data_IF_983081708052
#
_entry.id   IF_983081708052
#
_cell.length_a   1.000
_cell.length_b   1.000
_cell.length_c   1.000
_cell.angle_alpha   90.00
_cell.angle_beta   90.00
_cell.angle_gamma   90.00
#
_symmetry.space_group_name_H-M   'P 1'
#
loop_
_entity.id
_entity.type
_entity.pdbx_description
1 polymer ?
#
# COMPACT_ATOMS: atom_id res chain seq x y z
N UNK A 1 -31.38 6.58 32.97
CA UNK A 1 -31.09 8.31 32.11
C UNK A 1 -29.84 8.33 32.21
N UNK A 2 -28.85 9.29 31.46
CA UNK A 2 -27.53 9.53 31.57
C UNK A 2 -28.05 10.90 32.56
N UNK A 3 -26.94 11.33 33.26
CA UNK A 3 -27.39 12.84 33.92
C UNK A 3 -26.81 13.54 32.99
N UNK A 4 -28.03 15.05 33.61
CA UNK A 4 -27.89 16.40 32.51
C UNK A 4 -26.59 16.94 32.41
N UNK A 5 -25.40 16.77 33.58
CA UNK A 5 -23.94 17.35 33.92
C UNK A 5 -23.26 16.57 32.40
N UNK A 6 -23.47 14.99 32.49
CA UNK A 6 -22.60 14.29 31.37
C UNK A 6 -22.94 14.19 29.77
N UNK A 7 -24.05 14.72 29.56
CA UNK A 7 -24.34 15.30 28.23
C UNK A 7 -23.87 16.91 27.97
N UNK A 8 -23.51 17.71 28.57
CA UNK A 8 -22.87 19.07 28.88
C UNK A 8 -21.41 18.87 28.55
N UNK A 9 -20.85 17.63 29.45
CA UNK A 9 -19.51 17.28 29.29
C UNK A 9 -18.92 16.52 27.63
N UNK A 10 -20.21 16.35 27.19
CA UNK A 10 -19.60 15.23 25.88
C UNK A 10 -19.73 16.71 24.85
N UNK A 11 -20.55 17.12 25.23
CA UNK A 11 -21.14 18.25 23.81
C UNK A 11 -19.40 19.08 23.90
N UNK A 12 -19.05 19.70 25.07
CA UNK A 12 -17.88 20.26 25.10
C UNK A 12 -16.70 19.99 24.39
N UNK A 13 -16.45 18.62 25.03
CA UNK A 13 -15.48 17.72 24.05
C UNK A 13 -15.55 17.58 22.64
N UNK A 14 -16.86 17.32 22.05
CA UNK A 14 -16.95 17.68 20.29
C UNK A 14 -16.85 18.78 20.05
N UNK A 15 -16.36 20.00 20.27
CA UNK A 15 -16.01 21.12 20.20
C UNK A 15 -15.34 22.00 20.09
N UNK A 16 -14.38 20.96 21.49
CA UNK A 16 -12.64 20.98 21.48
C UNK A 16 -12.25 20.33 20.12
N UNK A 17 -13.11 19.25 19.83
CA UNK A 17 -11.80 18.55 18.98
C UNK A 17 -12.60 18.94 17.53
N UNK A 18 -13.43 19.65 17.35
CA UNK A 18 -13.90 20.18 15.84
C UNK A 18 -12.96 21.44 15.74
N UNK A 19 -12.53 22.17 17.15
CA UNK A 19 -11.57 23.46 16.81
C UNK A 19 -10.09 23.02 16.93
N UNK A 20 -9.81 21.55 16.85
CA UNK A 20 -8.26 20.90 17.69
C UNK A 20 -7.62 20.56 15.94
N UNK A 21 -6.51 20.97 15.82
CA UNK A 21 -6.12 20.78 13.82
C UNK A 21 -4.45 20.06 14.05
N UNK A 22 -4.53 18.61 13.99
CA UNK A 22 -3.20 18.30 13.51
C UNK A 22 -2.57 18.35 12.22
N UNK A 23 -1.73 18.89 12.10
CA UNK A 23 -0.82 19.04 11.29
C UNK A 23 0.70 18.35 11.38
N UNK A 24 0.88 17.64 9.95
CA UNK A 24 2.10 16.90 9.97
C UNK A 24 2.84 17.71 8.78
N UNK A 25 4.04 18.01 9.13
CA UNK A 25 5.07 18.64 8.04
C UNK A 25 6.49 17.36 8.50
N UNK A 26 7.00 17.39 7.45
CA UNK A 26 8.83 16.69 6.76
C UNK A 26 9.37 17.70 6.44
N UNK A 27 10.82 17.48 7.17
CA UNK A 27 12.17 18.92 6.95
C UNK A 27 13.14 17.58 6.73
N UNK A 28 13.11 17.56 5.25
CA UNK A 28 14.20 16.29 4.90
C UNK A 28 13.64 14.81 5.17
N UNK A 29 14.46 13.65 6.00
CA UNK A 29 14.11 12.83 6.73
C UNK A 29 13.45 12.67 7.72
N UNK A 30 13.03 13.77 8.47
CA UNK A 30 12.46 13.77 9.97
C UNK A 30 10.76 14.25 10.10
N UNK A 31 9.73 13.59 10.36
CA UNK A 31 8.53 13.82 10.45
C UNK A 31 8.28 14.51 11.96
N UNK A 32 7.67 15.84 11.11
CA UNK A 32 7.35 16.53 12.48
C UNK A 32 6.16 16.58 12.59
N UNK A 33 4.72 16.49 13.81
CA UNK A 33 3.93 16.48 14.14
C UNK A 33 2.96 17.66 14.74
N UNK A 34 2.41 18.85 14.95
CA UNK A 34 1.97 19.93 15.75
C UNK A 34 0.32 19.16 15.96
N UNK A 35 0.09 19.20 17.19
CA UNK A 35 -1.13 19.69 17.79
C UNK A 35 -1.68 20.86 18.08
N UNK A 36 -3.00 21.40 17.71
CA UNK A 36 -2.81 22.83 17.68
C UNK A 36 -4.43 22.61 18.42
N UNK A 37 -4.76 23.00 19.79
CA UNK A 37 -5.94 22.65 20.44
C UNK A 37 -6.50 24.14 21.55
N UNK A 38 -7.45 24.07 21.47
CA UNK A 38 -7.43 25.49 22.69
C UNK A 38 -6.59 25.23 23.88
N UNK A 39 -7.18 24.10 24.88
CA UNK A 39 -6.17 23.48 25.51
C UNK A 39 -5.46 22.63 25.65
N UNK A 40 -4.65 22.22 26.78
CA UNK A 40 -4.20 20.85 26.64
C UNK A 40 -5.14 19.79 26.82
N UNK A 41 -4.86 18.75 25.81
CA UNK A 41 -5.54 17.41 25.96
C UNK A 41 -4.81 16.49 26.27
N UNK A 42 -5.70 15.75 26.97
CA UNK A 42 -4.45 14.40 28.11
C UNK A 42 -4.80 12.99 26.86
N UNK A 43 -3.85 13.29 25.17
CA UNK A 43 -4.35 12.91 23.50
C UNK A 43 -3.02 12.06 23.68
N UNK A 44 -2.10 11.12 22.76
CA UNK A 44 -1.61 10.16 22.70
C UNK A 44 -1.98 10.54 21.24
N UNK A 45 -0.33 10.85 20.32
CA UNK A 45 -0.35 10.61 18.95
C UNK A 45 0.59 8.97 18.77
N UNK A 46 -0.37 8.63 17.41
CA UNK A 46 0.11 7.17 17.48
C UNK A 46 0.51 6.97 15.74
N UNK A 47 1.28 7.11 15.23
CA UNK A 47 1.60 6.89 14.23
C UNK A 47 1.00 5.58 13.14
N UNK A 48 0.41 5.58 11.92
CA UNK A 48 -0.77 4.63 11.46
C UNK A 48 0.06 4.32 9.89
N UNK A 49 -0.17 3.39 9.50
CA UNK A 49 -0.35 2.89 7.79
C UNK A 49 -1.42 2.87 7.36
N UNK A 50 -1.44 3.53 5.99
CA UNK A 50 -2.91 3.62 5.31
C UNK A 50 -2.69 3.08 3.95
N UNK A 51 -3.29 1.44 3.81
CA UNK A 51 -2.49 0.46 2.81
C UNK A 51 -3.45 0.82 1.32
N UNK A 52 -4.26 1.54 1.60
CA UNK A 52 -5.16 1.97 0.45
C UNK A 52 -5.83 3.30 0.38
N UNK A 53 -5.68 3.72 -0.39
CA UNK A 53 -6.41 5.35 -0.46
C UNK A 53 -7.98 5.61 0.45
N UNK A 54 -8.15 6.47 1.39
CA UNK A 54 -9.23 6.49 2.52
C UNK A 54 -9.70 5.38 2.97
N UNK A 55 -8.64 4.52 3.28
CA UNK A 55 -9.21 2.82 3.75
C UNK A 55 -8.60 3.28 5.27
N UNK A 56 -8.75 2.21 6.25
CA UNK A 56 -8.73 2.64 7.76
C UNK A 56 -7.20 2.59 7.75
N UNK A 57 -6.54 3.43 8.39
CA UNK A 57 -5.21 3.54 9.09
C UNK A 57 -5.14 2.88 10.35
N UNK A 58 -3.62 1.59 10.22
CA UNK A 58 -3.79 0.90 11.00
C UNK A 58 -2.11 0.99 11.74
N UNK A 59 -2.90 1.23 13.37
CA UNK A 59 -1.57 1.81 13.71
C UNK A 59 -0.51 1.12 13.80
N UNK A 60 1.30 2.38 13.36
CA UNK A 60 2.29 1.34 13.86
C UNK A 60 3.02 0.64 15.53
N UNK A 61 3.22 -0.89 15.50
CA UNK A 61 3.78 -1.24 16.29
C UNK A 61 4.67 -0.91 17.35
N UNK A 62 4.15 -0.30 18.28
CA UNK A 62 5.48 0.09 19.53
C UNK A 62 5.86 1.47 19.25
N UNK A 63 5.15 2.12 18.34
CA UNK A 63 5.24 3.80 18.03
C UNK A 63 3.73 4.34 18.51
N UNK A 64 4.17 5.49 19.84
CA UNK A 64 3.37 6.35 19.84
C UNK A 64 4.13 7.10 21.34
N UNK A 65 3.55 8.11 21.03
CA UNK A 65 4.06 9.05 22.50
C UNK A 65 2.70 10.18 22.78
N UNK A 66 3.08 10.50 24.01
CA UNK A 66 1.96 11.79 24.54
C UNK A 66 1.83 12.92 23.61
N UNK A 67 0.76 13.62 23.43
CA UNK A 67 0.56 15.17 22.98
C UNK A 67 0.88 16.04 23.89
N UNK A 68 2.51 16.74 23.75
CA UNK A 68 2.73 17.43 24.87
C UNK A 68 2.93 18.89 23.93
N UNK A 69 2.09 19.82 24.61
CA UNK A 69 2.27 21.15 24.07
C UNK A 69 1.43 21.52 23.15
N UNK A 70 1.65 22.72 22.27
CA UNK A 70 1.52 23.03 21.03
C UNK A 70 2.24 23.21 20.14
N UNK A 71 3.40 22.74 20.36
CA UNK A 71 4.54 22.70 19.50
C UNK A 71 4.65 21.50 18.63
N UNK A 72 5.61 21.63 17.33
CA UNK A 72 6.20 20.23 16.57
C UNK A 72 6.77 19.53 17.46
N UNK A 73 6.12 18.13 17.52
CA UNK A 73 6.65 16.71 17.65
C UNK A 73 7.35 15.69 17.14
N UNK A 74 8.65 15.57 17.03
CA UNK A 74 9.17 14.15 16.36
C UNK A 74 8.64 13.62 16.70
N UNK A 75 9.03 11.94 15.96
CA UNK A 75 8.46 10.53 16.35
C UNK A 75 9.86 10.07 15.96
N UNK A 76 11.14 10.47 16.46
CA UNK A 76 12.76 9.85 16.68
C UNK A 76 12.73 9.41 15.05
N UNK A 77 13.02 8.40 14.99
CA UNK A 77 13.79 7.47 13.96
C UNK A 77 12.70 7.00 12.92
N UNK A 78 11.19 7.62 13.05
CA UNK A 78 10.60 7.37 12.18
C UNK A 78 10.36 8.18 10.82
N UNK A 79 10.41 7.59 9.55
CA UNK A 79 10.67 8.07 8.34
C UNK A 79 9.58 7.94 7.51
N UNK A 80 9.33 9.50 6.95
CA UNK A 80 8.45 9.53 6.25
C UNK A 80 8.16 9.06 5.23
N UNK A 81 6.54 8.44 4.71
CA UNK A 81 6.33 7.47 3.80
C UNK A 81 4.95 8.44 3.25
N UNK A 82 4.54 8.17 2.04
CA UNK A 82 2.89 8.40 1.46
C UNK A 82 1.80 7.73 2.35
N UNK A 83 1.99 6.43 2.74
CA UNK A 83 1.23 5.89 3.48
C UNK A 83 1.16 6.09 4.70
N UNK A 84 2.07 6.89 5.42
CA UNK A 84 2.26 7.18 6.83
C UNK A 84 0.76 8.08 7.27
N UNK A 85 0.08 8.08 7.94
CA UNK A 85 -0.83 9.13 9.04
C UNK A 85 -0.47 9.08 10.86
N UNK A 86 -1.02 9.99 10.96
CA UNK A 86 -0.55 10.33 12.32
C UNK A 86 -2.16 10.30 12.94
N UNK A 87 -1.96 9.86 14.00
CA UNK A 87 -3.75 9.45 14.96
C UNK A 87 -3.93 10.52 16.11
N UNK A 88 -4.41 10.93 16.44
CA UNK A 88 -4.89 11.55 17.88
C UNK A 88 -6.00 10.59 18.45
N UNK A 89 -4.91 9.88 19.48
CA UNK A 89 -6.25 9.04 20.48
C UNK A 89 -6.37 9.84 21.78
N UNK A 90 -7.55 10.09 22.07
CA UNK A 90 -8.33 9.92 23.96
C UNK A 90 -9.52 9.58 24.11
N UNK A 91 -9.03 9.31 25.00
CA UNK A 91 -9.94 7.79 26.00
C UNK A 91 -10.22 7.07 25.24
N UNK A 92 -9.83 6.56 24.40
CA UNK A 92 -9.59 5.42 23.55
C UNK A 92 -9.67 5.21 22.25
N UNK A 93 -10.86 6.98 21.55
CA UNK A 93 -11.17 6.56 20.84
C UNK A 93 -9.95 7.48 19.95
N UNK A 94 -9.84 7.42 18.49
CA UNK A 94 -9.67 8.42 17.52
C UNK A 94 -10.24 9.68 17.18
N UNK A 95 -9.79 10.62 17.48
CA UNK A 95 -10.30 11.72 17.26
C UNK A 95 -9.88 12.31 15.99
N UNK A 96 -8.63 12.78 15.62
CA UNK A 96 -8.18 13.60 14.36
C UNK A 96 -7.47 12.30 13.55
N UNK A 97 -7.32 12.37 12.61
CA UNK A 97 -6.44 12.00 11.46
C UNK A 97 -5.56 12.91 10.38
N UNK A 98 -4.51 12.67 9.98
CA UNK A 98 -3.87 13.32 9.26
C UNK A 98 -2.67 12.51 8.57
N UNK A 99 -3.06 12.40 7.36
CA UNK A 99 -2.15 11.78 6.14
C UNK A 99 -0.72 12.65 5.55
N UNK A 100 0.56 11.79 5.43
CA UNK A 100 1.41 12.71 4.66
C UNK A 100 0.97 12.96 3.02
N UNK A 101 1.07 14.19 2.77
CA UNK A 101 0.44 14.49 1.13
C UNK A 101 1.85 14.87 0.36
N UNK A 102 2.28 15.04 0.87
CA UNK A 102 4.23 15.62 0.14
C UNK A 102 4.42 14.50 -1.12
N UNK A 103 4.16 14.82 -1.94
CA UNK A 103 4.82 14.42 -3.54
C UNK A 103 6.29 14.00 -3.87
N UNK A 104 6.62 14.50 -2.87
CA UNK A 104 8.10 14.23 -2.58
C UNK A 104 8.87 13.26 -1.95
N UNK A 105 8.03 12.50 -1.29
CA UNK A 105 8.37 11.47 -0.57
C UNK A 105 9.05 10.26 -1.66
N UNK A 106 10.19 9.38 -0.39
CA UNK A 106 10.56 8.71 -0.62
C UNK A 106 9.41 6.85 -0.85
N UNK A 107 8.72 6.68 -1.51
CA UNK A 107 8.03 5.35 -1.48
C UNK A 107 6.76 5.62 -2.41
N UNK A 108 6.17 4.32 -2.42
CA UNK A 108 5.01 4.45 -3.08
C UNK A 108 3.61 4.13 -2.31
N UNK A 109 2.49 4.59 -2.77
CA UNK A 109 1.24 4.09 -2.07
C UNK A 109 0.60 2.81 -2.19
N UNK A 110 1.02 2.31 -3.51
CA UNK A 110 1.13 0.46 -3.47
C UNK A 110 1.93 -0.29 -2.58
N UNK A 111 3.25 0.33 -1.61
CA UNK A 111 3.75 -0.22 -0.77
C UNK A 111 3.68 -1.12 0.26
N UNK A 112 3.58 -2.05 0.32
CA UNK A 112 3.44 -3.51 1.29
C UNK A 112 4.29 -2.88 2.83
N UNK A 113 3.40 -2.32 3.68
CA UNK A 113 4.15 -2.69 5.06
C UNK A 113 4.51 -3.92 5.66
N UNK A 114 5.87 -4.64 5.91
CA UNK A 114 6.62 -5.78 6.50
C UNK A 114 7.09 -5.22 7.73
N UNK A 115 6.51 -6.14 8.40
CA UNK A 115 7.38 -6.60 9.78
C UNK A 115 8.27 -6.96 10.18
N UNK A 116 9.20 -7.14 10.48
CA UNK A 116 10.50 -8.05 11.09
C UNK A 116 10.59 -8.11 12.74
N UNK A 117 10.14 -9.28 13.06
CA UNK A 117 10.56 -9.52 14.40
C UNK A 117 11.95 -9.63 15.17
N UNK A 118 12.24 -9.03 15.57
CA UNK A 118 13.78 -9.09 16.47
C UNK A 118 13.34 -10.20 17.34
N UNK A 119 14.32 -11.50 16.80
CA UNK A 119 15.09 -12.82 17.91
C UNK A 119 14.43 -14.21 16.66
N UNK A 120 13.59 -14.48 16.20
CA UNK A 120 13.49 -15.31 15.39
C UNK A 120 13.13 -15.20 13.87
N UNK A 121 13.16 -14.32 13.64
CA UNK A 121 13.04 -13.80 11.89
C UNK A 121 12.04 -13.92 11.18
N UNK A 122 11.07 -13.56 12.09
CA UNK A 122 9.82 -14.41 11.30
C UNK A 122 9.20 -12.52 10.75
N UNK A 123 8.89 -13.11 9.44
CA UNK A 123 7.99 -11.93 8.95
C UNK A 123 6.83 -12.17 8.86
N UNK A 124 6.01 -11.15 8.86
CA UNK A 124 4.45 -10.70 8.55
C UNK A 124 4.32 -9.07 7.57
N UNK A 125 3.41 -9.91 6.59
CA UNK A 125 2.85 -8.54 5.81
C UNK A 125 2.04 -8.04 6.77
N UNK A 126 1.31 -6.35 6.58
CA UNK A 126 0.59 -5.73 7.54
C UNK A 126 -0.48 -5.81 6.12
N UNK A 127 -1.96 -6.63 6.93
CA UNK A 127 -3.04 -6.40 6.35
C UNK A 127 -4.36 -6.86 6.77
N UNK A 128 -5.14 -5.07 6.76
CA UNK A 128 -6.32 -4.90 7.48
C UNK A 128 -6.09 -4.98 8.84
N UNK A 129 -5.40 -4.34 9.71
CA UNK A 129 -5.00 -4.38 10.61
C UNK A 129 -4.22 -5.80 11.65
N UNK A 130 -3.99 -6.89 10.80
CA UNK A 130 -3.49 -8.26 11.52
C UNK A 130 -2.02 -8.01 10.67
N UNK A 131 -1.07 -8.59 11.07
CA UNK A 131 0.27 -9.31 10.50
C UNK A 131 -0.24 -10.47 10.40
N UNK A 132 -0.20 -10.49 8.99
CA UNK A 132 -0.45 -11.56 8.21
C UNK A 132 0.55 -12.92 7.69
N UNK A 133 1.05 -14.11 8.44
CA UNK A 133 2.33 -14.64 8.39
C UNK A 133 2.68 -14.39 6.72
N UNK A 134 3.39 -14.24 5.72
CA UNK A 134 3.46 -13.89 3.97
C UNK A 134 2.92 -15.27 3.38
N UNK A 135 3.49 -16.26 4.21
CA UNK A 135 2.85 -18.33 3.88
C UNK A 135 1.46 -18.12 3.69
N UNK A 136 0.61 -17.06 4.22
CA UNK A 136 -0.72 -16.78 4.23
C UNK A 136 -0.97 -15.79 3.31
N UNK A 137 -0.61 -14.88 2.90
CA UNK A 137 -0.88 -13.10 2.40
C UNK A 137 -1.27 -13.24 1.00
N UNK A 138 -2.54 -13.08 0.73
CA UNK A 138 -3.47 -13.08 -0.15
C UNK A 138 -3.21 -12.55 -1.26
N UNK A 139 -3.09 -10.96 -0.90
CA UNK A 139 -2.95 -9.52 -1.72
C UNK A 139 -2.60 -10.32 -3.46
N UNK A 140 -1.68 -11.00 -3.16
CA UNK A 140 -0.50 -11.68 -4.66
C UNK A 140 -1.29 -12.90 -5.35
N UNK A 141 -2.64 -12.82 -4.87
CA UNK A 141 -3.00 -14.31 -5.63
C UNK A 141 -2.25 -15.26 -6.31
N UNK A 142 -2.25 -16.44 -5.41
CA UNK A 142 -2.41 -17.46 -5.96
C UNK A 142 -0.60 -17.95 -6.50
N UNK A 143 0.72 -17.43 -5.76
CA UNK A 143 1.92 -17.78 -5.91
C UNK A 143 2.07 -19.13 -4.49
N UNK A 144 2.89 -19.69 -5.28
CA UNK A 144 3.96 -20.31 -4.67
C UNK A 144 4.26 -20.34 -2.57
N UNK A 145 3.42 -20.82 -1.78
CA UNK A 145 4.18 -20.35 -0.36
C UNK A 145 5.71 -20.44 -0.58
N UNK A 146 6.17 -19.60 0.39
CA UNK A 146 7.21 -19.27 0.64
C UNK A 146 8.36 -18.64 -0.20
N UNK A 147 7.59 -18.34 -1.65
CA UNK A 147 8.60 -17.76 -2.43
C UNK A 147 8.36 -16.58 -2.62
N UNK A 148 7.60 -15.75 -2.00
CA UNK A 148 7.48 -13.87 -1.75
C UNK A 148 7.85 -13.49 -0.46
N UNK A 149 8.26 -14.41 0.48
CA UNK A 149 9.07 -14.14 1.53
C UNK A 149 10.76 -13.76 1.12
N UNK A 150 11.02 -15.27 0.24
CA UNK A 150 11.59 -15.12 -0.12
C UNK A 150 12.63 -14.18 -0.71
N UNK A 151 11.69 -13.18 -1.70
CA UNK A 151 12.29 -12.46 -2.73
C UNK A 151 11.82 -11.04 -1.81
N UNK A 152 10.98 -10.75 -1.08
CA UNK A 152 10.85 -9.38 0.09
C UNK A 152 12.39 -9.36 0.70
N UNK A 153 12.55 -10.83 1.16
CA UNK A 153 13.89 -10.63 2.33
C UNK A 153 14.78 -10.51 1.39
N UNK A 154 15.18 -10.54 0.08
CA UNK A 154 16.12 -10.88 -0.47
C UNK A 154 15.89 -8.90 -1.43
N UNK A 155 15.45 -8.49 -1.53
CA UNK A 155 14.73 -6.66 -1.18
C UNK A 155 15.18 -6.19 -0.43
N UNK A 156 15.00 -6.15 0.91
CA UNK A 156 15.37 -5.73 1.80
C UNK A 156 16.90 -5.88 1.93
N UNK A 157 17.31 -6.88 2.18
CA UNK A 157 18.64 -7.18 1.86
C UNK A 157 20.01 -6.27 1.29
N UNK A 158 19.06 -6.42 -0.40
CA UNK A 158 19.46 -5.56 -1.51
C UNK A 158 19.24 -4.16 -1.13
N UNK A 159 18.63 -3.71 0.04
CA UNK A 159 17.90 -1.65 0.05
C UNK A 159 17.13 -1.94 -0.92
N UNK A 160 16.37 -2.43 -1.38
CA UNK A 160 15.35 -2.21 -1.99
C UNK A 160 13.98 -1.65 -1.82
N UNK A 161 13.96 -1.98 -0.73
CA UNK A 161 12.43 -1.57 0.12
C UNK A 161 13.71 -0.62 1.39
N UNK A 162 12.33 0.21 1.55
CA UNK A 162 12.40 1.51 2.71
C UNK A 162 12.25 1.09 4.14
N UNK A 163 13.10 1.59 4.79
CA UNK A 163 13.10 1.44 6.55
C UNK A 163 12.00 2.38 6.91
N UNK A 164 11.05 2.27 7.24
CA UNK A 164 10.14 3.47 8.06
C UNK A 164 10.53 3.07 9.36
N UNK A 165 10.46 2.25 9.92
CA UNK A 165 10.67 2.37 11.59
C UNK A 165 12.01 1.47 11.49
N UNK A 166 12.82 1.49 12.94
CA UNK A 166 13.66 0.52 13.57
C UNK A 166 13.58 0.99 15.26
N UNK A 167 13.14 -0.40 15.83
CA UNK A 167 13.64 0.37 17.42
C UNK A 167 14.84 0.62 17.86
N UNK A 168 14.83 0.70 18.88
CA UNK A 168 16.58 1.36 19.65
C UNK A 168 16.99 0.07 20.42
N UNK A 169 16.34 -0.65 20.43
CA UNK A 169 16.59 -1.88 21.33
C UNK A 169 16.13 -3.36 20.03
N UNK A 170 16.97 -4.30 19.88
CA UNK A 170 16.89 -5.55 19.11
C UNK A 170 15.70 -6.07 19.17
N UNK A 171 14.93 -6.11 20.50
CA UNK A 171 14.17 -6.73 20.77
C UNK A 171 12.68 -6.16 20.32
N UNK A 172 12.62 -5.20 19.37
CA UNK A 172 11.52 -4.57 18.67
C UNK A 172 11.38 -4.93 17.43
N UNK A 173 9.90 -4.22 16.79
CA UNK A 173 9.89 -4.63 15.78
C UNK A 173 10.34 -3.51 14.58
N UNK A 174 11.49 -3.96 13.22
CA UNK A 174 11.88 -3.35 12.28
C UNK A 174 10.51 -3.39 10.95
N UNK A 175 10.10 -1.99 10.65
CA UNK A 175 9.00 -1.48 9.60
C UNK A 175 9.68 -1.81 8.47
N UNK A 176 9.51 -2.09 7.42
CA UNK A 176 9.68 -2.55 6.18
C UNK A 176 8.46 -1.91 4.79
N UNK A 177 8.72 -0.58 3.98
CA UNK A 177 8.14 -0.41 2.89
C UNK A 177 8.50 -0.65 1.35
N UNK A 178 7.73 -2.41 1.20
CA UNK A 178 8.16 -2.29 0.09
C UNK A 178 7.44 -2.82 -0.93
N UNK A 179 8.17 -2.26 -2.27
CA UNK A 179 7.30 -2.14 -3.59
C UNK A 179 6.51 -3.58 -4.12
N UNK A 180 5.35 -3.40 -3.87
CA UNK A 180 4.49 -4.26 -4.86
C UNK A 180 4.55 -4.78 -6.23
N UNK A 181 4.35 -4.15 -6.54
CA UNK A 181 4.17 -3.68 -8.18
C UNK A 181 5.06 -4.48 -9.00
N UNK A 182 6.21 -5.02 -8.70
CA UNK A 182 7.13 -6.10 -9.39
C UNK A 182 6.35 -7.26 -9.25
N UNK A 183 6.18 -7.78 -8.34
CA UNK A 183 5.43 -9.04 -8.25
C UNK A 183 4.18 -9.56 -8.44
N UNK A 184 3.54 -8.56 -8.81
CA UNK A 184 1.83 -7.87 -9.56
C UNK A 184 1.94 -8.16 -10.72
N UNK A 185 3.15 -7.56 -11.87
CA UNK A 185 3.12 -7.16 -13.11
C UNK A 185 3.18 -8.51 -13.71
N UNK A 186 4.20 -9.41 -13.20
CA UNK A 186 4.33 -11.02 -13.82
C UNK A 186 3.09 -11.79 -14.51
N UNK A 187 1.67 -11.46 -13.83
CA UNK A 187 0.92 -12.15 -14.58
C UNK A 187 0.19 -11.78 -15.51
N UNK A 188 0.24 -10.26 -15.44
CA UNK A 188 0.17 -9.69 -16.89
C UNK A 188 0.38 -9.73 -18.31
N UNK A 189 2.01 -10.24 -18.42
CA UNK A 189 2.61 -10.41 -19.62
C UNK A 189 2.68 -11.73 -19.69
N UNK A 190 1.76 -12.80 -19.11
CA UNK A 190 1.79 -14.11 -19.90
C UNK A 190 0.31 -13.85 -20.82
N UNK A 191 -0.44 -12.65 -20.41
CA UNK A 191 -1.89 -12.74 -20.70
C UNK A 191 -1.74 -12.13 -22.01
N UNK A 192 -0.63 -11.40 -22.51
CA UNK A 192 -0.37 -10.22 -23.33
C UNK A 192 0.21 -11.08 -23.91
N UNK A 193 1.18 -12.71 -23.83
CA UNK A 193 1.81 -13.33 -24.72
C UNK A 193 0.70 -14.60 -25.49
N UNK A 194 -0.24 -14.97 -24.60
CA UNK A 194 -1.53 -15.27 -24.81
C UNK A 194 -2.19 -14.23 -26.25
N UNK A 195 -2.43 -13.36 -25.60
CA UNK A 195 -3.07 -12.77 -27.05
C UNK A 195 -2.55 -12.28 -28.02
N UNK A 196 -1.11 -11.71 -28.12
CA UNK A 196 -0.32 -11.81 -28.87
C UNK A 196 -0.03 -13.57 -30.17
N UNK A 197 -0.20 -14.05 -28.97
CA UNK A 197 -0.19 -16.08 -29.86
C UNK A 197 -1.58 -15.90 -30.35
N UNK A 198 -2.59 -15.70 -30.02
CA UNK A 198 -3.70 -16.02 -30.40
C UNK A 198 -4.22 -14.87 -31.72
N UNK A 199 -3.64 -13.93 -31.94
CA UNK A 199 -3.58 -12.86 -32.93
C UNK A 199 -3.11 -13.26 -33.75
N UNK A 200 -1.44 -13.74 -34.04
CA UNK A 200 -0.67 -14.03 -34.55
C UNK A 200 -1.27 -15.70 -35.05
N UNK A 201 -1.78 -16.50 -34.28
CA UNK A 201 -2.67 -17.66 -35.08
C UNK A 201 -3.85 -17.50 -35.68
N UNK A 202 -4.65 -16.37 -35.41
CA UNK A 202 -5.78 -15.84 -36.57
C UNK A 202 -5.35 -15.42 -37.66
N UNK A 203 -4.29 -14.52 -37.76
CA UNK A 203 -3.47 -13.68 -39.06
C UNK A 203 -3.28 -15.71 -39.78
N UNK A 204 -2.17 -16.13 -39.12
CA UNK A 204 -1.90 -16.87 -39.83
C UNK A 204 -3.06 -18.03 -40.67
N UNK A 205 -3.83 -18.12 -39.98
CA UNK A 205 -5.37 -19.09 -40.46
C UNK A 205 -6.28 -17.89 -41.55
N UNK A 206 -5.98 -16.82 -41.50
CA UNK A 206 -6.54 -15.85 -42.30
C UNK A 206 -6.21 -15.69 -43.51
N UNK A 207 -3.98 -15.74 -43.54
CA UNK A 207 -3.64 -15.70 -45.09
C UNK A 207 -3.56 -17.33 -45.47
N UNK A 208 -3.81 -18.13 -44.65
CA UNK A 208 -4.01 -19.71 -45.40
C UNK A 208 -5.60 -19.42 -46.09
N UNK A 209 -5.77 -19.05 -45.31
CA UNK A 209 -7.82 -18.73 -46.10
C UNK A 209 -7.41 -17.80 -47.44
N UNK A 210 -6.69 -16.98 -47.25
CA UNK A 210 -6.93 -16.22 -48.37
C UNK A 210 -6.17 -16.95 -49.23
N UNK A 211 -4.76 -17.84 -49.14
CA UNK A 211 -4.21 -18.42 -50.33
C UNK A 211 -5.26 -19.01 -50.95
N UNK A 212 -6.08 -20.40 -49.60
CA UNK A 212 -6.57 -21.27 -50.88
C UNK A 212 -7.79 -20.58 -51.07
N UNK A 213 -8.47 -18.97 -51.31
CA UNK A 213 -9.25 -18.31 -52.02
C UNK A 213 -8.59 -18.24 -53.15
N UNK A 214 -7.75 -17.57 -53.29
CA UNK A 214 -6.69 -17.11 -54.01
C UNK A 214 -6.51 -18.30 -55.65
N UNK A 215 -6.16 -19.67 -54.57
CA UNK A 215 -5.92 -20.95 -55.67
C UNK A 215 -7.14 -21.15 -56.10
N UNK A 216 -8.26 -21.20 -56.02
CA UNK A 216 -9.64 -21.61 -55.84
C UNK A 216 -10.01 -20.76 -57.32
N UNK A 217 -9.57 -19.04 -57.13
CA UNK A 217 -10.19 -18.48 -57.84
C UNK A 217 -9.31 -18.14 -59.30
N UNK A 218 -8.46 -18.44 -58.98
CA UNK A 218 -7.12 -19.29 -60.38
C UNK A 218 -7.56 -20.55 -60.93
N UNK A 219 -8.13 -21.41 -60.44
CA UNK A 219 -9.04 -22.11 -60.82
C UNK A 219 -9.92 -21.96 -61.47
N UNK A 220 -10.86 -21.33 -60.80
CA UNK A 220 -12.10 -21.06 -61.55
C UNK A 220 -11.80 -19.95 -62.72
N UNK A 221 -10.83 -19.16 -62.90
CA UNK A 221 -10.31 -18.35 -64.17
C UNK A 221 -9.65 -19.38 -65.02
N UNK A 222 -9.39 -20.13 -65.38
CA UNK A 222 -8.95 -21.16 -65.89
C UNK A 222 -10.01 -21.95 -65.99
N UNK A 223 -10.53 -22.46 -65.71
CA UNK A 223 -11.93 -23.48 -66.74
C UNK A 223 -13.04 -22.24 -67.38
N UNK A 224 -12.64 -21.07 -67.19
CA UNK A 224 -13.74 -20.18 -67.58
C UNK A 224 -13.25 -19.68 -69.02
N UNK A 225 -11.80 -20.19 -69.36
CA UNK A 225 -11.73 -19.75 -70.58
C UNK A 225 -10.91 -20.53 -71.69
N UNK A 226 -11.83 -22.02 -71.43
CA UNK A 226 -12.07 -23.01 -72.47
C UNK A 226 -12.83 -23.25 -73.07
N UNK A 227 -13.76 -22.44 -73.12
CA UNK A 227 -15.21 -22.60 -74.11
C UNK A 227 -15.39 -21.57 -74.77
N UNK A 228 -14.59 -21.81 -75.94
CA UNK A 228 -14.20 -19.96 -76.53
C UNK A 228 -13.61 -20.62 -77.84
N UNK A 229 -14.27 -21.73 -78.88
CA UNK A 229 -13.63 -21.89 -80.00
C UNK A 229 -14.94 -23.08 -80.27
#
# INVERSE_FOLDING_TARGET
HPSPDATADAKAWERLWAQSQLILHTEGQVLTCSLSAPCDLPAKLVPCWQSVPSGPCQPLPGVQQPAVGQGPQEFGRLRPHPNLCVQVWSGGEVQLTQCLQDRVLAGRPDDLLLLEHGGNASWCAMERGVCTPLASFTRTGTGYPGLLEQDLQRDVAAGQCWQVWHPENSTGVTLWACPMHKYLRARWALVWMGVLLGTACLLLLLLLKKENLKGWLKSLRAGYGSEGE
#
